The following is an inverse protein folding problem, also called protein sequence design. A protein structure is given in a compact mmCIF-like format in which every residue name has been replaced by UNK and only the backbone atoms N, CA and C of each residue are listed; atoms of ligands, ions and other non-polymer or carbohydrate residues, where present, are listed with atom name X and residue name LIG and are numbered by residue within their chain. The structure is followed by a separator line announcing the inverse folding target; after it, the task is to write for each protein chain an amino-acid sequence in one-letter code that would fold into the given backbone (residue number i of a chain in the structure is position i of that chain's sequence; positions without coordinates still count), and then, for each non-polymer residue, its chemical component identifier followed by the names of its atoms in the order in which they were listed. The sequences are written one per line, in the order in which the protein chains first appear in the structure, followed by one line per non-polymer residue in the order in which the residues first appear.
data_IF_677911619351
#
_entry.id   IF_677911619351
#
_cell.length_a   1.000
_cell.length_b   1.000
_cell.length_c   1.000
_cell.angle_alpha   90.00
_cell.angle_beta   90.00
_cell.angle_gamma   90.00
#
_symmetry.space_group_name_H-M   'P 1'
#
loop_
_entity.id
_entity.type
_entity.pdbx_description
1 polymer ?
#
# COMPACT_ATOMS: atom_id res chain seq x y z
N UNK A 1 15.35 -11.38 -1.18
CA UNK A 1 14.64 -10.30 -0.66
C UNK A 1 14.31 -9.98 0.37
N UNK A 2 14.01 -8.52 1.34
CA UNK A 2 14.33 -8.40 2.23
C UNK A 2 12.84 -7.64 2.48
N UNK A 3 12.34 -7.92 3.91
CA UNK A 3 10.87 -7.17 3.92
C UNK A 3 11.18 -6.93 5.17
N UNK A 4 10.70 -5.38 5.34
CA UNK A 4 11.21 -4.41 6.62
C UNK A 4 9.62 -4.02 7.00
N UNK A 5 9.23 -4.42 8.49
CA UNK A 5 8.11 -4.08 8.82
C UNK A 5 8.60 -2.58 9.59
N UNK A 6 8.05 -1.11 8.97
CA UNK A 6 8.00 0.02 9.17
C UNK A 6 7.02 1.23 8.93
N UNK A 7 7.11 2.09 9.71
CA UNK A 7 7.89 2.28 10.84
C UNK A 7 7.80 2.18 12.30
N UNK A 8 8.70 2.15 13.22
CA UNK A 8 8.05 1.25 14.65
C UNK A 8 6.56 1.50 15.14
N UNK A 9 6.31 0.10 15.61
CA UNK A 9 4.74 -0.50 15.60
C UNK A 9 4.05 -0.46 14.75
N UNK A 10 4.72 -0.95 13.50
CA UNK A 10 3.83 -1.59 12.39
C UNK A 10 4.12 -3.09 12.21
N UNK A 11 3.39 -3.86 12.59
CA UNK A 11 3.58 -5.82 12.52
C UNK A 11 4.66 -6.11 14.13
N UNK A 12 5.86 -6.21 13.38
CA UNK A 12 7.03 -6.64 14.68
C UNK A 12 7.92 -6.06 14.79
N UNK A 13 8.16 -4.98 13.87
CA UNK A 13 8.94 -3.87 14.53
C UNK A 13 7.98 -2.78 16.01
N UNK A 14 9.03 -2.70 17.20
CA UNK A 14 8.49 -2.04 18.32
C UNK A 14 9.18 -1.48 18.86
N UNK A 15 8.94 -0.18 19.76
CA UNK A 15 9.28 -0.05 20.83
C UNK A 15 9.50 -0.01 21.84
N UNK A 16 8.52 -0.37 22.42
CA UNK A 16 8.30 -0.69 23.97
C UNK A 16 7.04 -2.25 23.90
N UNK A 17 6.92 -3.05 24.87
CA UNK A 17 6.14 -4.28 24.80
C UNK A 17 4.96 -3.85 26.15
N UNK A 18 3.42 -3.91 26.01
CA UNK A 18 2.55 -3.83 26.42
C UNK A 18 1.60 -5.22 26.69
N UNK A 19 1.13 -5.48 27.65
CA UNK A 19 -0.11 -6.37 27.26
C UNK A 19 -1.42 -5.56 27.24
N UNK A 20 -1.90 -6.43 25.91
CA UNK A 20 -3.09 -6.10 25.82
C UNK A 20 -4.27 -7.04 24.83
N UNK A 21 -5.68 -6.53 24.30
CA UNK A 21 -6.36 -7.20 23.99
C UNK A 21 -6.97 -6.50 22.34
N UNK A 22 -6.90 -7.31 21.65
CA UNK A 22 -7.75 -6.66 20.25
C UNK A 22 -9.30 -7.39 20.36
N UNK A 23 -9.51 -6.40 19.54
CA UNK A 23 -11.16 -6.75 19.56
C UNK A 23 -11.72 -6.75 18.23
N UNK A 24 -11.63 -8.27 17.76
CA UNK A 24 -11.70 -8.29 16.56
C UNK A 24 -12.68 -7.72 15.54
N UNK A 25 -14.72 -8.08 16.30
CA UNK A 25 -15.52 -7.58 15.74
C UNK A 25 -15.55 -6.08 15.31
N UNK A 26 -15.20 -5.20 16.34
CA UNK A 26 -14.41 -3.91 16.27
C UNK A 26 -13.46 -3.15 15.33
N UNK A 27 -12.22 -3.99 15.50
CA UNK A 27 -10.99 -3.59 14.64
C UNK A 27 -10.16 -4.66 14.91
N UNK A 28 -9.83 -5.23 14.15
CA UNK A 28 -8.50 -6.74 14.25
C UNK A 28 -7.15 -5.53 14.64
N UNK A 29 -7.25 -4.20 14.55
CA UNK A 29 -6.21 -3.79 14.77
C UNK A 29 -5.61 -2.63 16.04
N UNK A 30 -6.63 -2.40 16.80
CA UNK A 30 -7.06 -1.40 17.75
C UNK A 30 -6.85 -2.67 18.88
N UNK A 31 -5.36 -2.08 19.71
CA UNK A 31 -5.22 -2.87 20.88
C UNK A 31 -5.32 -1.82 22.02
N UNK A 32 -6.20 -2.34 22.69
CA UNK A 32 -6.54 -1.88 24.20
C UNK A 32 -5.60 -2.34 25.47
N UNK A 33 -4.93 -1.53 26.07
CA UNK A 33 -4.10 -1.85 27.09
C UNK A 33 -4.42 -2.61 27.74
N UNK A 34 -4.32 -3.54 28.58
CA UNK A 34 -5.07 -4.09 29.48
C UNK A 34 -3.72 -5.21 30.61
N UNK A 35 -3.61 -5.45 31.91
CA UNK A 35 -3.31 -6.41 32.39
C UNK A 35 -3.81 -7.83 32.22
N UNK A 36 -3.40 -8.53 31.48
CA UNK A 36 -3.68 -9.72 31.19
C UNK A 36 -3.24 -10.45 32.47
N UNK A 37 -4.11 -11.38 32.68
CA UNK A 37 -4.02 -12.63 34.31
C UNK A 37 -3.78 -13.96 33.39
N UNK A 38 -3.36 -14.76 33.58
CA UNK A 38 -3.28 -16.36 33.70
C UNK A 38 -5.07 -16.90 33.07
N UNK A 39 -5.93 -16.35 33.87
CA UNK A 39 -7.30 -16.17 33.38
C UNK A 39 -8.18 -15.82 32.36
N UNK A 40 -7.20 -14.59 31.89
CA UNK A 40 -7.54 -14.28 30.73
C UNK A 40 -7.33 -14.93 29.46
N UNK A 41 -6.06 -15.33 29.47
CA UNK A 41 -5.36 -16.09 28.75
C UNK A 41 -6.31 -17.95 28.33
N UNK A 42 -6.90 -18.32 29.44
CA UNK A 42 -7.57 -19.51 29.60
C UNK A 42 -9.13 -19.30 28.97
N UNK A 43 -9.45 -17.67 28.58
CA UNK A 43 -10.96 -17.73 28.16
C UNK A 43 -10.53 -17.98 26.38
N UNK A 44 -10.63 -18.57 25.71
CA UNK A 44 -11.05 -19.15 24.65
C UNK A 44 -11.92 -17.91 23.95
N UNK A 45 -12.07 -16.29 23.89
CA UNK A 45 -13.04 -15.56 23.19
C UNK A 45 -12.04 -15.25 22.17
N UNK A 46 -12.58 -16.03 20.89
CA UNK A 46 -12.89 -15.71 19.51
C UNK A 46 -12.47 -14.25 18.44
N UNK A 47 -13.64 -13.24 19.71
CA UNK A 47 -13.57 -11.75 19.79
C UNK A 47 -12.88 -11.15 20.32
N UNK A 48 -12.06 -11.62 21.12
CA UNK A 48 -11.24 -10.34 21.89
C UNK A 48 -9.83 -11.26 22.54
N UNK A 49 -8.76 -11.20 21.60
CA UNK A 49 -7.04 -11.50 21.21
C UNK A 49 -6.45 -11.34 22.10
N UNK A 50 -6.51 -11.62 23.27
CA UNK A 50 -5.33 -11.37 24.04
C UNK A 50 -3.67 -11.45 24.00
N UNK A 51 -2.52 -10.35 24.09
CA UNK A 51 -1.46 -10.26 23.18
C UNK A 51 -0.80 -9.48 24.20
N UNK A 52 0.94 -9.63 23.22
CA UNK A 52 1.61 -8.53 23.75
C UNK A 52 1.69 -7.52 22.71
N UNK A 53 1.94 -6.35 22.40
CA UNK A 53 1.82 -5.53 21.58
C UNK A 53 3.04 -4.49 21.90
N UNK A 54 3.23 -3.33 20.82
CA UNK A 54 3.88 -2.36 20.81
C UNK A 54 3.31 -1.21 21.77
N UNK A 55 3.56 -0.19 21.84
CA UNK A 55 3.25 0.53 23.31
C UNK A 55 2.22 1.23 22.51
N UNK A 56 1.63 1.20 21.19
CA UNK A 56 0.49 2.13 21.04
C UNK A 56 0.71 3.94 20.93
N UNK A 57 1.99 4.44 21.33
CA UNK A 57 2.35 5.73 21.57
C UNK A 57 2.30 6.56 20.41
N UNK A 58 1.12 7.10 19.67
CA UNK A 58 2.01 7.72 18.84
C UNK A 58 3.00 8.71 18.92
N UNK A 59 3.35 9.17 20.11
CA UNK A 59 4.87 10.12 20.22
C UNK A 59 6.20 8.78 20.07
N UNK A 60 5.76 7.89 19.94
CA UNK A 60 6.83 7.35 19.89
C UNK A 60 6.93 6.43 18.40
N UNK A 61 6.73 6.82 17.28
CA UNK A 61 6.76 6.68 16.22
C UNK A 61 7.03 7.46 14.85
N UNK A 62 7.55 7.68 13.78
CA UNK A 62 7.03 7.85 13.04
C UNK A 62 6.15 9.19 13.04
N UNK A 63 6.14 10.23 12.36
CA UNK A 63 4.57 11.13 12.14
C UNK A 63 4.93 11.00 10.31
N UNK A 64 6.16 11.10 10.06
CA UNK A 64 6.10 11.84 8.24
C UNK A 64 6.85 10.25 7.56
N UNK A 65 6.58 10.42 6.40
CA UNK A 65 7.37 9.83 5.36
C UNK A 65 8.83 9.96 5.30
N UNK A 66 9.36 11.22 5.62
CA UNK A 66 10.35 11.34 5.79
C UNK A 66 11.15 10.84 7.28
N UNK A 67 11.04 11.18 7.78
CA UNK A 67 10.83 10.42 9.00
C UNK A 67 11.33 8.95 9.06
N UNK A 68 10.01 8.65 8.74
CA UNK A 68 10.08 7.15 8.59
C UNK A 68 11.73 6.32 7.37
N UNK A 69 11.88 7.09 6.32
CA UNK A 69 12.49 7.25 5.41
C UNK A 69 14.29 7.21 5.85
N UNK A 70 14.35 8.60 7.15
CA UNK A 70 15.87 8.35 7.80
C UNK A 70 15.77 6.99 9.07
N UNK A 71 15.12 6.57 9.20
CA UNK A 71 14.94 5.37 10.31
C UNK A 71 15.22 4.37 9.45
N UNK A 72 14.89 4.04 8.48
CA UNK A 72 15.06 3.11 6.93
C UNK A 72 16.35 3.14 6.79
N UNK A 73 16.80 3.87 6.24
CA UNK A 73 18.04 4.45 5.47
C UNK A 73 19.46 3.62 7.00
N UNK A 74 19.02 4.31 8.62
CA UNK A 74 19.94 3.85 9.37
C UNK A 74 19.54 2.28 9.69
N UNK A 75 18.67 1.82 9.71
CA UNK A 75 18.63 0.23 9.44
C UNK A 75 18.75 -0.10 8.32
N UNK A 76 19.06 0.07 7.12
CA UNK A 76 19.78 -0.42 5.84
C UNK A 76 21.44 -0.24 6.34
N UNK A 77 22.24 0.73 6.65
CA UNK A 77 23.24 0.82 6.74
C UNK A 77 23.64 0.13 8.34
N UNK A 78 22.73 -0.35 8.77
CA UNK A 78 22.97 -1.56 9.92
C UNK A 78 23.26 -2.36 10.02
N UNK A 79 22.12 -2.81 9.06
CA UNK A 79 21.77 -4.05 8.67
C UNK A 79 22.85 -4.81 7.70
N UNK A 80 23.28 -3.83 6.63
CA UNK A 80 24.57 -4.74 5.52
C UNK A 80 25.76 -4.36 6.17
N UNK A 81 26.11 -3.80 7.90
CA UNK A 81 27.29 -3.81 8.53
C UNK A 81 27.26 -5.31 9.02
N UNK A 82 26.38 -5.44 10.18
CA UNK A 82 26.13 -6.71 10.46
C UNK A 82 26.07 -8.00 10.16
N UNK A 83 25.35 -7.59 8.28
CA UNK A 83 24.78 -8.70 7.43
C UNK A 83 25.62 -8.80 6.74
N UNK A 84 27.04 -9.04 6.61
CA UNK A 84 28.21 -8.69 5.40
C UNK A 84 27.39 -9.65 4.10
N UNK A 85 27.20 -10.79 4.60
CA UNK A 85 26.85 -11.67 3.57
C UNK A 85 25.58 -11.50 2.74
N UNK A 86 24.21 -10.56 3.00
CA UNK A 86 23.19 -10.36 2.49
C UNK A 86 23.98 -8.98 2.18
N UNK A 87 25.11 -8.17 1.93
CA UNK A 87 25.49 -6.93 1.50
C UNK A 87 24.86 -7.16 0.00
N UNK A 88 24.40 -6.15 -1.20
CA UNK A 88 23.87 -6.76 -2.20
C UNK A 88 25.30 -5.95 -2.96
N UNK A 89 24.94 -7.20 -4.18
CA UNK A 89 26.44 -6.81 -5.27
C UNK A 89 26.34 -5.90 -5.58
N UNK A 90 27.57 -5.16 -5.72
CA UNK A 90 27.96 -3.89 -6.16
C UNK A 90 26.93 -2.37 -5.55
N UNK A 91 26.81 -2.80 -4.06
CA UNK A 91 26.06 -2.25 -3.45
C UNK A 91 24.62 -1.46 -4.01
N UNK A 92 23.90 -2.36 -5.19
CA UNK A 92 23.11 -2.35 -5.99
C UNK A 92 21.29 -2.73 -5.31
N UNK A 93 20.25 -1.33 -4.98
CA UNK A 93 19.31 -1.83 -4.31
C UNK A 93 17.78 -1.67 -4.95
N UNK A 94 17.18 -2.48 -5.10
CA UNK A 94 15.85 -2.13 -5.54
C UNK A 94 15.22 -2.05 -4.68
N UNK A 95 13.87 -1.33 -4.32
CA UNK A 95 12.57 -0.68 -3.39
C UNK A 95 11.52 -1.12 -4.26
N UNK A 96 10.35 -1.70 -3.41
CA UNK A 96 8.98 -2.36 -4.12
C UNK A 96 8.28 -1.64 -2.83
N UNK A 97 7.19 -1.40 -3.39
CA UNK A 97 6.13 -0.87 -2.66
C UNK A 97 4.82 -0.93 -2.56
N UNK A 98 4.23 -1.25 -2.12
CA UNK A 98 2.36 -1.26 -2.30
C UNK A 98 1.47 -0.33 -1.66
N UNK A 99 0.59 0.32 -2.13
CA UNK A 99 -0.57 1.20 -1.66
C UNK A 99 0.20 2.42 -1.19
N UNK A 100 0.50 2.99 -0.20
CA UNK A 100 0.88 4.34 0.53
C UNK A 100 2.36 3.66 0.50
N UNK A 101 3.06 2.66 -0.11
CA UNK A 101 4.41 2.66 -0.69
C UNK A 101 4.82 3.13 -1.97
N UNK A 102 3.70 4.00 -2.47
CA UNK A 102 3.96 5.11 -2.99
C UNK A 102 4.38 6.61 -2.75
N UNK A 103 4.36 6.93 -1.22
CA UNK A 103 4.69 7.49 -0.50
C UNK A 103 6.40 7.33 0.32
N UNK A 104 6.51 6.02 0.87
CA UNK A 104 7.50 5.55 1.48
C UNK A 104 8.48 5.17 0.42
N UNK A 105 8.77 4.52 -0.79
CA UNK A 105 9.63 3.59 -1.29
C UNK A 105 10.49 5.08 -2.49
N UNK A 106 9.47 6.60 -3.04
CA UNK A 106 10.55 7.55 -3.68
C UNK A 106 11.25 7.91 -2.52
N UNK A 107 10.63 8.23 -1.35
CA UNK A 107 11.26 9.36 -0.19
C UNK A 107 12.53 8.38 0.52
N UNK A 108 12.42 7.36 0.55
CA UNK A 108 13.48 6.38 1.06
C UNK A 108 14.47 6.48 -0.06
N UNK A 109 13.99 6.24 -1.77
CA UNK A 109 15.08 5.87 -2.33
C UNK A 109 16.05 7.62 -2.78
N UNK A 110 14.87 8.70 -2.49
CA UNK A 110 15.17 10.57 -2.67
C UNK A 110 16.77 10.77 -1.34
N UNK A 111 16.41 9.88 -0.30
CA UNK A 111 17.22 10.60 0.84
C UNK A 111 18.15 9.23 0.42
N UNK A 112 18.22 7.92 0.72
CA UNK A 112 19.93 7.62 -0.17
C UNK A 112 20.53 7.78 -1.10
N UNK A 113 19.68 8.52 -2.16
CA UNK A 113 20.35 9.51 -3.02
C UNK A 113 21.37 10.86 -2.38
N UNK A 114 20.61 11.62 -1.26
CA UNK A 114 21.33 12.46 -0.66
C UNK A 114 22.46 12.30 0.55
N UNK A 115 22.47 11.01 0.74
CA UNK A 115 22.98 10.84 1.30
C UNK A 115 24.55 10.16 0.92
N UNK A 116 24.06 9.23 -0.23
CA UNK A 116 25.32 9.35 -1.60
C UNK A 116 26.03 10.07 -1.73
N UNK A 117 25.52 11.69 -1.92
CA UNK A 117 25.94 12.73 -2.01
C UNK A 117 26.82 13.21 -0.95
N UNK A 118 26.19 13.12 0.07
CA UNK A 118 27.01 13.45 1.35
C UNK A 118 28.52 12.43 1.38
N UNK A 119 28.23 10.98 1.66
CA UNK A 119 29.53 10.40 1.56
C UNK A 119 30.03 10.58 0.77
N UNK A 120 30.21 10.83 -0.88
CA UNK A 120 30.60 11.01 -1.75
C UNK A 120 31.86 12.43 -1.58
N UNK A 121 31.39 13.46 -0.88
CA UNK A 121 31.71 14.85 -0.18
C UNK A 121 32.76 14.44 0.87
N UNK A 122 32.46 13.32 1.80
CA UNK A 122 33.22 13.10 2.99
C UNK A 122 32.76 14.38 3.95
N UNK A 123 31.40 14.42 4.21
CA UNK A 123 30.80 15.52 4.92
C UNK A 123 30.44 14.61 6.10
N UNK A 124 29.85 13.74 5.61
CA UNK A 124 29.64 12.70 6.91
C UNK A 124 31.15 12.14 7.55
N UNK A 125 31.29 12.38 9.07
CA UNK A 125 32.53 12.37 9.29
C UNK A 125 32.78 10.67 10.16
N UNK A 126 31.70 9.99 10.00
CA UNK A 126 32.00 8.99 10.39
C UNK A 126 32.08 7.84 9.06
N UNK A 127 33.27 7.26 9.23
CA UNK A 127 33.80 5.99 8.29
C UNK A 127 33.29 4.88 8.08
N UNK A 128 31.76 4.79 8.31
CA UNK A 128 31.53 3.55 8.44
C UNK A 128 30.28 3.32 7.36
N UNK A 129 29.85 4.82 6.83
CA UNK A 129 28.58 4.97 5.90
C UNK A 129 29.18 3.95 4.66
N UNK A 130 28.31 3.32 4.06
CA UNK A 130 28.52 2.30 2.68
C UNK A 130 27.34 3.38 1.55
N UNK A 131 27.82 3.79 0.39
CA UNK A 131 26.77 4.42 -0.77
C UNK A 131 26.28 3.02 -1.23
N UNK A 132 24.56 3.37 -1.28
CA UNK A 132 23.24 2.14 -1.67
C UNK A 132 23.25 3.01 -3.20
N UNK A 133 22.94 2.49 -4.46
CA UNK A 133 23.09 3.15 -5.72
C UNK A 133 21.56 1.90 -5.90
N UNK A 134 20.24 2.95 -5.92
CA UNK A 134 19.27 2.67 -6.27
C UNK A 134 18.71 1.87 -7.28
N UNK A 135 18.57 1.06 -8.07
CA UNK A 135 18.54 0.40 -9.29
C UNK A 135 17.37 0.20 -10.27
N UNK A 136 15.85 -0.11 -9.19
CA UNK A 136 14.67 -0.35 -9.31
C UNK A 136 13.74 0.24 -8.28
N UNK A 137 13.19 1.19 -8.53
CA UNK A 137 11.70 1.66 -8.11
C UNK A 137 10.90 0.98 -8.84
N UNK A 138 9.97 -0.40 -7.68
CA UNK A 138 8.28 -0.70 -8.35
C UNK A 138 7.29 0.01 -7.03
N UNK A 139 6.35 -0.28 -8.08
CA UNK A 139 5.44 0.65 -6.94
C UNK A 139 4.01 -0.12 -7.88
N UNK A 140 3.51 -0.94 -7.01
CA UNK A 140 1.67 -1.21 -7.31
C UNK A 140 0.73 -0.88 -6.36
N UNK A 141 -0.31 -0.97 -7.06
CA UNK A 141 -1.21 0.28 -6.60
C UNK A 141 -0.85 1.44 -5.83
N UNK A 142 0.06 2.11 -6.00
CA UNK A 142 0.68 3.15 -5.48
C UNK A 142 -0.23 4.55 -5.51
N UNK A 143 -0.25 5.07 -4.12
CA UNK A 143 -0.88 5.88 -3.92
C UNK A 143 0.57 7.18 -3.99
N UNK A 144 0.62 8.29 -4.47
CA UNK A 144 1.66 8.83 -5.13
C UNK A 144 1.37 10.00 -4.86
N UNK A 145 0.51 10.87 -5.42
CA UNK A 145 0.20 12.06 -5.43
C UNK A 145 -1.33 12.67 -5.57
N UNK A 146 -1.97 13.63 -4.47
CA UNK A 146 -3.24 13.94 -4.09
C UNK A 146 -3.53 14.46 -5.17
N UNK A 147 -2.94 15.23 -5.80
CA UNK A 147 -3.57 16.35 -6.85
C UNK A 147 -3.28 15.61 -8.11
N UNK A 148 -2.90 14.39 -8.39
CA UNK A 148 -3.20 13.73 -9.66
C UNK A 148 -4.24 13.03 -9.54
N UNK A 149 -4.22 11.67 -8.31
CA UNK A 149 -5.28 10.88 -8.02
C UNK A 149 -6.42 11.12 -7.81
N UNK A 150 -6.41 11.72 -6.78
CA UNK A 150 -8.09 12.24 -5.89
C UNK A 150 -8.67 13.10 -7.26
N UNK A 151 -8.91 13.55 -8.18
CA UNK A 151 -9.62 13.84 -9.00
C UNK A 151 -10.34 12.79 -9.88
N UNK A 152 -9.50 11.44 -9.76
CA UNK A 152 -10.18 10.18 -10.81
C UNK A 152 -10.92 9.33 -9.74
N UNK A 153 -11.46 9.77 -8.37
CA UNK A 153 -12.12 8.74 -7.34
C UNK A 153 -13.47 8.90 -8.10
N UNK A 154 -14.08 10.11 -8.11
CA UNK A 154 -15.31 10.46 -8.83
C UNK A 154 -15.65 9.98 -10.25
N UNK A 155 -14.38 9.99 -11.36
CA UNK A 155 -14.45 9.77 -12.39
C UNK A 155 -14.33 7.79 -12.78
N UNK A 156 -13.65 7.30 -11.57
CA UNK A 156 -13.78 5.85 -11.69
C UNK A 156 -14.93 5.38 -10.96
N UNK A 157 -15.29 5.66 -10.29
CA UNK A 157 -16.65 5.22 -9.69
C UNK A 157 -17.87 5.43 -10.21
N UNK A 158 -17.89 6.43 -11.44
CA UNK A 158 -18.89 6.41 -12.55
C UNK A 158 -18.63 6.19 -13.41
N UNK A 159 -17.60 6.23 -14.21
CA UNK A 159 -16.40 5.11 -15.65
C UNK A 159 -15.27 4.24 -15.25
N UNK A 160 -16.11 3.10 -15.62
CA UNK A 160 -14.67 2.22 -15.67
C UNK A 160 -14.72 1.37 -16.34
N UNK A 161 -13.84 0.25 -16.42
CA UNK A 161 -13.76 -0.28 -17.07
C UNK A 161 -14.31 -2.06 -17.17
N UNK A 162 -15.52 -1.86 -16.17
CA UNK A 162 -16.03 -2.92 -15.68
C UNK A 162 -17.42 -2.81 -15.78
N UNK A 163 -18.02 -1.83 -16.32
CA UNK A 163 -19.48 -1.11 -16.25
C UNK A 163 -19.94 -0.86 -15.31
N UNK A 164 -19.39 -0.96 -13.91
CA UNK A 164 -20.56 -0.69 -12.97
C UNK A 164 -20.49 0.70 -12.61
N UNK A 165 -21.35 1.71 -12.61
CA UNK A 165 -21.61 2.95 -12.23
C UNK A 165 -22.02 2.91 -10.49
N UNK A 166 -21.07 3.08 -9.71
CA UNK A 166 -21.24 2.81 -8.65
C UNK A 166 -21.78 4.28 -7.50
N UNK A 167 -21.98 5.09 -8.58
CA UNK A 167 -22.07 6.64 -7.54
C UNK A 167 -23.14 7.20 -8.95
N UNK A 168 -23.97 7.87 -8.63
CA UNK A 168 -25.18 8.32 -9.50
C UNK A 168 -24.72 9.82 -10.25
N UNK A 169 -25.33 10.01 -11.05
CA UNK A 169 -24.79 11.33 -12.04
C UNK A 169 -24.40 12.22 -10.97
N UNK A 170 -25.12 12.71 -10.03
CA UNK A 170 -25.81 13.84 -8.43
C UNK A 170 -24.23 14.16 -8.12
N UNK A 171 -23.99 12.66 -7.24
CA UNK A 171 -23.00 12.16 -6.47
C UNK A 171 -21.59 12.69 -7.29
N UNK A 172 -21.47 11.96 -8.63
CA UNK A 172 -20.30 12.46 -9.20
C UNK A 172 -20.14 13.75 -9.67
N UNK A 173 -21.11 14.40 -10.15
CA UNK A 173 -20.93 16.03 -10.14
C UNK A 173 -20.74 16.98 -8.82
N UNK A 174 -21.07 16.44 -7.72
CA UNK A 174 -21.10 16.71 -6.56
C UNK A 174 -19.53 16.66 -6.15
N UNK A 175 -18.93 15.56 -6.31
CA UNK A 175 -17.48 15.20 -6.17
C UNK A 175 -16.47 16.10 -7.16
N UNK A 176 -16.88 15.96 -8.33
CA UNK A 176 -15.85 17.27 -8.81
C UNK A 176 -15.95 18.47 -8.63
N UNK A 177 -17.01 19.26 -8.60
CA UNK A 177 -17.58 20.39 -8.31
C UNK A 177 -16.16 20.62 -6.80
N UNK A 178 -16.19 19.86 -5.93
CA UNK A 178 -15.25 19.95 -4.42
C UNK A 178 -13.85 19.76 -4.82
N UNK A 179 -13.53 19.54 -6.50
CA UNK A 179 -11.97 18.96 -7.07
C UNK A 179 -10.80 20.31 -6.53
N UNK A 180 -11.67 21.53 -6.74
CA UNK A 180 -10.98 22.77 -6.92
C UNK A 180 -10.23 23.04 -5.85
N UNK A 181 -11.26 22.60 -4.62
CA UNK A 181 -11.31 23.21 -3.23
C UNK A 181 -9.95 22.36 -2.76
N UNK A 182 -10.61 21.07 -2.96
CA UNK A 182 -9.49 20.14 -2.49
C UNK A 182 -7.70 20.64 -3.03
N UNK A 183 -7.31 21.03 -4.61
CA UNK A 183 -6.62 20.93 -5.22
C UNK A 183 -6.15 22.33 -4.52
N UNK A 184 -6.62 23.45 -4.00
CA UNK A 184 -5.73 24.50 -3.64
C UNK A 184 -6.13 24.07 -1.73
N UNK A 185 -6.59 23.32 -1.29
CA UNK A 185 -5.82 23.11 0.40
C UNK A 185 -4.83 22.15 0.04
N UNK A 186 -4.49 21.77 -0.65
CA UNK A 186 -3.40 20.74 -0.77
C UNK A 186 -2.06 21.89 -1.23
N UNK A 187 -2.63 22.66 -2.14
CA UNK A 187 -1.54 23.40 -2.69
C UNK A 187 -1.07 24.74 -1.73
N UNK A 188 -2.35 24.94 -0.36
CA UNK A 188 -1.64 25.58 0.64
C UNK A 188 -0.95 24.98 2.06
N UNK A 189 -1.51 23.39 1.60
CA UNK A 189 -0.88 22.65 2.32
C UNK A 189 1.13 22.44 2.02
N UNK A 190 1.15 22.17 0.98
CA UNK A 190 2.68 22.18 0.27
C UNK A 190 3.61 23.37 0.31
N UNK A 191 2.57 24.29 -0.36
CA UNK A 191 3.19 25.74 0.16
C UNK A 191 3.82 26.55 1.08
N UNK A 192 3.00 25.98 2.65
CA UNK A 192 3.54 25.97 3.54
C UNK A 192 4.25 25.10 4.56
N UNK A 193 4.60 23.51 3.82
CA UNK A 193 5.19 22.42 4.11
C UNK A 193 6.74 23.14 3.40
N UNK A 194 7.37 23.82 2.10
CA UNK A 194 8.30 23.63 1.39
C UNK A 194 8.67 25.13 2.50
N UNK A 195 7.78 25.85 2.83
CA UNK A 195 8.16 27.16 3.43
C UNK A 195 9.09 27.46 5.41
N UNK A 196 8.47 26.04 5.88
CA UNK A 196 8.13 25.79 7.48
C UNK A 196 8.46 24.81 7.83
N UNK A 197 8.04 24.00 6.92
CA UNK A 197 8.77 22.10 7.52
C UNK A 197 9.66 21.65 6.16
N UNK A 198 10.72 22.18 5.68
CA UNK A 198 11.67 21.69 4.16
C UNK A 198 12.03 20.32 4.26
N UNK A 199 12.20 20.18 5.77
CA UNK A 199 12.82 18.69 6.09
C UNK A 199 11.81 17.45 6.66
N UNK A 200 10.38 18.06 6.38
CA UNK A 200 9.61 17.53 6.85
C UNK A 200 9.24 16.67 8.22
N UNK A 201 9.67 17.02 9.38
CA UNK A 201 10.04 16.92 10.61
C UNK A 201 8.90 16.59 10.85
N UNK A 202 7.26 17.56 10.48
CA UNK A 202 6.24 17.40 11.27
C UNK A 202 6.24 17.63 12.49
N UNK A 203 6.86 18.65 12.88
CA UNK A 203 6.67 19.68 14.30
C UNK A 203 5.81 20.64 13.83
N UNK A 204 5.82 21.18 12.85
CA UNK A 204 5.18 22.75 12.49
C UNK A 204 3.61 22.60 12.73
N UNK A 205 3.27 22.71 13.59
CA UNK A 205 1.48 22.75 13.75
C UNK A 205 0.43 23.54 12.56
N UNK A 206 1.26 24.66 12.42
CA UNK A 206 0.48 25.12 11.22
C UNK A 206 0.51 24.59 9.62
N UNK A 207 2.02 24.00 9.53
CA UNK A 207 2.09 22.91 8.34
C UNK A 207 1.00 21.94 8.50
N UNK A 208 0.95 21.12 10.16
CA UNK A 208 -0.11 19.81 9.86
C UNK A 208 -0.92 20.11 9.93
N UNK A 209 -1.98 21.18 10.13
CA UNK A 209 -2.85 21.52 10.45
C UNK A 209 -3.70 22.01 9.29
N UNK A 210 -2.87 22.57 7.89
CA UNK A 210 -3.15 22.82 6.95
C UNK A 210 -3.36 21.74 5.71
N UNK A 211 -2.28 20.77 6.05
CA UNK A 211 -2.17 19.32 5.45
C UNK A 211 -3.50 18.66 5.77
N UNK A 212 -3.54 18.54 7.26
CA UNK A 212 -4.75 17.11 7.76
C UNK A 212 -6.04 18.04 6.95
N UNK A 213 -6.33 19.42 7.75
CA UNK A 213 -7.28 19.95 6.61
C UNK A 213 -7.79 19.37 5.41
N UNK A 214 -6.80 19.28 4.80
CA UNK A 214 -6.72 19.23 2.98
C UNK A 214 -6.86 18.19 2.72
N UNK A 215 -6.20 16.77 3.50
CA UNK A 215 -6.20 15.50 3.62
C UNK A 215 -8.62 14.82 4.10
N UNK A 216 -8.37 15.42 5.20
CA UNK A 216 -9.91 15.78 5.45
C UNK A 216 -10.88 16.14 4.40
N UNK A 217 -10.69 17.17 3.74
CA UNK A 217 -11.75 17.95 2.78
C UNK A 217 -11.46 17.30 1.56
N UNK A 218 -10.63 16.26 0.91
CA UNK A 218 -10.06 15.76 0.08
C UNK A 218 -10.85 14.48 -0.23
N UNK A 219 -10.71 13.53 1.05
CA UNK A 219 -11.29 12.42 0.78
C UNK A 219 -12.56 11.85 0.92
N UNK A 220 -13.36 13.50 2.01
CA UNK A 220 -14.58 13.02 2.14
C UNK A 220 -15.58 13.69 0.82
N UNK A 221 -15.85 14.73 0.16
CA UNK A 221 -16.28 14.36 -1.27
C UNK A 221 -16.59 13.59 -2.03
N UNK A 222 -14.59 13.56 -2.40
CA UNK A 222 -14.45 12.23 -3.53
C UNK A 222 -14.17 11.28 -3.34
N UNK A 223 -13.92 10.69 -2.06
CA UNK A 223 -14.13 8.99 -1.99
C UNK A 223 -15.23 8.81 -1.17
N UNK A 224 -15.79 9.42 0.06
CA UNK A 224 -16.78 9.08 0.47
C UNK A 224 -18.23 8.22 -0.26
N UNK A 225 -18.78 9.39 -1.68
CA UNK A 225 -19.75 8.47 -1.37
C UNK A 225 -19.57 7.27 -2.10
N UNK A 226 -18.95 6.70 -2.84
CA UNK A 226 -18.48 5.13 -2.97
C UNK A 226 -18.16 4.38 -1.90
N UNK A 227 -17.50 4.90 -0.55
CA UNK A 227 -17.56 3.90 0.48
C UNK A 227 -18.86 4.33 1.18
N UNK A 228 -19.90 4.57 0.93
CA UNK A 228 -21.18 4.52 1.38
C UNK A 228 -21.98 3.46 1.02
N UNK A 229 -21.54 2.95 -0.32
CA UNK A 229 -21.87 1.87 -1.45
C UNK A 229 -22.19 0.84 -0.92
N UNK A 230 -21.05 -0.04 0.09
CA UNK A 230 -20.54 -1.29 0.58
C UNK A 230 -20.34 -2.28 -0.34
N UNK A 231 -19.27 -1.50 -1.40
CA UNK A 231 -18.13 -1.88 -2.81
C UNK A 231 -17.29 -2.18 -1.38
N UNK A 232 -16.31 -3.07 -1.99
CA UNK A 232 -14.76 -2.57 -1.28
C UNK A 232 -13.70 -2.17 -2.27
N UNK A 233 -12.66 -1.25 -1.33
CA UNK A 233 -12.42 -0.41 -1.84
C UNK A 233 -10.91 -0.90 -2.58
N UNK A 234 -10.53 -2.36 -2.20
CA UNK A 234 -9.46 -2.73 -2.82
C UNK A 234 -9.97 -3.58 -3.81
N UNK A 235 -10.94 -3.74 -3.92
CA UNK A 235 -11.72 -4.49 -5.10
C UNK A 235 -13.05 -4.11 -5.44
N UNK A 236 -13.18 -2.76 -6.18
CA UNK A 236 -14.79 -2.27 -6.63
C UNK A 236 -15.50 -3.27 -6.95
N UNK A 237 -15.13 -4.06 -7.47
CA UNK A 237 -16.43 -5.08 -8.30
C UNK A 237 -16.83 -6.10 -7.37
N UNK A 238 -16.59 -6.14 -5.88
CA UNK A 238 -17.13 -6.74 -4.69
C UNK A 238 -17.52 -5.93 -3.81
N UNK A 239 -18.35 -6.51 -2.96
CA UNK A 239 -19.05 -5.85 -2.11
C UNK A 239 -18.72 -6.48 -0.80
N UNK A 240 -18.50 -5.88 0.00
CA UNK A 240 -18.05 -6.16 1.91
C UNK A 240 -18.59 -6.97 2.45
N UNK A 241 -18.58 -8.25 3.06
CA UNK A 241 -17.16 -8.38 3.47
C UNK A 241 -16.70 -8.98 2.42
N UNK A 242 -15.29 -8.95 1.73
CA UNK A 242 -14.78 -9.86 0.74
C UNK A 242 -13.61 -10.75 1.98
N UNK A 243 -13.00 -11.71 1.45
CA UNK A 243 -11.97 -12.56 1.88
C UNK A 243 -11.16 -12.69 0.82
N UNK A 244 -11.17 -12.10 -0.48
CA UNK A 244 -9.63 -12.33 -1.34
C UNK A 244 -9.21 -11.00 -1.40
N UNK A 245 -7.92 -11.05 -1.70
CA UNK A 245 -7.27 -12.04 -0.83
C UNK A 245 -7.29 -12.72 0.57
N UNK A 246 -7.17 -14.03 0.66
CA UNK A 246 -7.10 -14.38 2.28
C UNK A 246 -6.71 -13.84 3.13
N UNK A 247 -7.39 -13.42 4.71
CA UNK A 247 -6.70 -12.56 5.93
C UNK A 247 -5.67 -13.82 6.61
N UNK A 248 -5.44 -14.71 6.16
CA UNK A 248 -4.37 -16.01 6.94
C UNK A 248 -3.40 -15.64 6.94
N UNK A 249 -3.10 -14.52 7.02
CA UNK A 249 -1.55 -14.16 7.69
C UNK A 249 -1.60 -13.91 9.11
N UNK A 250 -2.56 -13.26 9.44
CA UNK A 250 -2.94 -13.04 10.92
C UNK A 250 -3.05 -14.18 11.64
N UNK A 251 -3.35 -15.00 11.30
CA UNK A 251 -3.16 -16.42 11.95
C UNK A 251 -2.07 -17.12 12.41
N UNK A 252 -1.52 -17.30 11.24
CA UNK A 252 -0.06 -17.72 11.04
C UNK A 252 1.27 -16.77 11.82
N UNK A 253 1.40 -15.69 11.59
CA UNK A 253 1.90 -15.07 11.93
C UNK A 253 2.33 -15.05 13.97
N UNK A 254 0.72 -14.86 13.96
CA UNK A 254 0.79 -15.10 15.63
C UNK A 254 0.46 -16.64 16.21
N UNK A 255 0.70 -17.23 15.22
CA UNK A 255 0.93 -18.81 16.15
C UNK A 255 2.56 -18.75 16.70
N UNK A 256 2.32 -19.77 17.80
CA UNK A 256 3.28 -19.57 18.90
C UNK A 256 4.65 -19.87 18.10
N UNK A 257 4.46 -21.20 17.01
CA UNK A 257 5.69 -21.90 16.48
C UNK A 257 6.74 -20.70 16.05
N UNK A 258 5.56 -20.03 15.13
CA UNK A 258 6.31 -19.01 13.82
C UNK A 258 6.52 -18.12 14.60
N UNK A 259 6.49 -17.31 15.74
CA UNK A 259 6.74 -16.62 17.00
C UNK A 259 7.91 -16.68 17.64
N UNK A 260 7.84 -17.95 17.62
CA UNK A 260 9.22 -18.26 18.67
C UNK A 260 10.68 -18.48 17.16
N UNK A 261 10.26 -19.02 16.20
CA UNK A 261 10.78 -19.25 15.01
C UNK A 261 11.61 -17.91 14.42
N UNK A 262 11.03 -16.90 14.45
CA UNK A 262 11.10 -15.52 14.27
C UNK A 262 11.87 -15.00 15.39
N UNK A 263 11.59 -15.35 16.47
CA UNK A 263 12.19 -14.88 17.68
C UNK A 263 11.84 -13.55 17.60
N UNK A 264 10.24 -13.26 17.93
CA UNK A 264 9.53 -11.92 18.00
C UNK A 264 9.00 -11.98 19.19
N UNK A 265 9.17 -10.98 20.32
CA UNK A 265 8.40 -10.78 21.46
C UNK A 265 6.84 -10.72 21.64
N UNK A 266 6.31 -10.22 20.54
CA UNK A 266 5.00 -9.52 20.18
C UNK A 266 4.14 -10.47 19.35
N UNK A 267 2.41 -10.18 19.48
CA UNK A 267 1.90 -10.71 18.18
C UNK A 267 1.97 -9.26 17.14
N UNK A 268 1.81 -9.95 16.01
CA UNK A 268 1.35 -9.42 14.76
C UNK A 268 0.43 -8.62 14.92
N UNK A 269 0.26 -7.40 14.07
CA UNK A 269 -0.98 -6.47 13.76
C UNK A 269 -0.64 -6.14 11.71
N UNK A 270 -1.79 -6.61 11.71
CA UNK A 270 -1.43 -5.76 10.25
C UNK A 270 -1.50 -4.81 9.54
N UNK A 271 -1.83 -3.78 10.85
CA UNK A 271 -2.16 -2.28 10.41
C UNK A 271 -1.42 -1.41 12.54
N UNK A 272 -0.88 -0.60 12.35
CA UNK A 272 -0.86 0.19 13.53
C UNK A 272 -1.14 1.70 13.46
N UNK A 273 -2.60 1.66 14.23
CA UNK A 273 -3.46 2.69 14.42
C UNK A 273 -2.41 3.64 15.49
N UNK A 274 -1.76 3.50 15.79
CA UNK A 274 -1.05 4.98 16.64
C UNK A 274 -0.14 5.41 15.22
N UNK A 275 0.39 4.71 14.01
CA UNK A 275 1.09 4.71 13.13
C UNK A 275 0.01 6.06 12.25
N UNK A 276 -0.97 4.84 11.91
CA UNK A 276 -2.08 5.87 11.06
C UNK A 276 -2.36 7.30 11.57
N UNK A 277 -2.82 7.37 12.83
CA UNK A 277 -3.18 8.70 13.56
C UNK A 277 -1.59 9.54 13.47
N UNK A 278 -0.78 9.09 13.45
CA UNK A 278 0.15 10.03 13.68
C UNK A 278 0.45 11.02 12.22
N UNK A 279 0.53 9.88 11.23
CA UNK A 279 0.29 10.16 9.45
C UNK A 279 -0.51 10.97 8.97
N UNK A 280 -1.79 10.86 10.07
CA UNK A 280 -3.13 11.77 9.38
C UNK A 280 -2.59 13.04 10.13
N UNK A 281 -2.56 12.97 11.60
CA UNK A 281 -2.51 14.05 12.24
C UNK A 281 -1.36 14.98 11.58
N UNK A 282 -0.73 15.00 11.29
CA UNK A 282 0.56 15.51 10.05
C UNK A 282 -0.08 16.15 8.83
N UNK A 283 -1.07 15.10 8.31
CA UNK A 283 -1.51 15.07 7.34
C UNK A 283 -0.47 14.80 5.96
N UNK A 284 0.40 13.88 5.97
CA UNK A 284 1.55 13.71 5.40
C UNK A 284 1.85 12.93 4.28
N UNK A 285 -0.08 12.41 3.56
CA UNK A 285 -0.64 11.72 2.49
C UNK A 285 -0.29 13.38 1.46
N UNK A 286 -0.67 14.66 2.02
CA UNK A 286 -0.76 15.93 1.20
C UNK A 286 0.26 16.64 0.91
N UNK A 287 1.41 16.24 1.92
CA UNK A 287 3.02 16.64 1.69
C UNK A 287 3.65 16.66 0.61
N UNK A 288 3.38 15.96 -0.29
CA UNK A 288 3.72 15.67 -1.95
C UNK A 288 5.28 15.04 -1.86
N UNK A 289 5.78 15.79 -3.00
CA UNK A 289 7.16 15.23 -3.88
C UNK A 289 7.18 14.28 -3.83
N UNK A 290 6.64 12.80 -4.24
CA UNK A 290 7.16 11.92 -4.37
C UNK A 290 6.82 11.76 -5.91
N UNK A 291 6.66 12.90 -6.90
CA UNK A 291 6.29 12.70 -8.72
C UNK A 291 7.69 13.53 -8.71
N UNK A 292 8.27 14.48 -8.39
CA UNK A 292 9.85 14.95 -8.70
C UNK A 292 10.53 14.39 -8.17
N UNK A 293 10.77 13.47 -6.93
CA UNK A 293 11.43 12.10 -6.45
C UNK A 293 11.85 11.17 -7.67
N UNK A 294 10.51 10.73 -8.40
CA UNK A 294 10.53 9.53 -9.53
C UNK A 294 11.05 10.45 -10.58
N UNK A 295 10.70 11.48 -10.80
CA UNK A 295 11.59 12.42 -11.72
C UNK A 295 13.18 12.23 -11.67
N UNK A 296 13.87 12.82 -11.06
CA UNK A 296 15.25 12.67 -10.29
C UNK A 296 15.79 11.17 -10.41
N UNK A 297 14.87 10.43 -9.82
CA UNK A 297 15.50 9.01 -9.89
C UNK A 297 15.47 8.54 -11.53
N UNK A 298 14.53 8.82 -11.99
CA UNK A 298 14.75 8.23 -13.55
C UNK A 298 15.69 8.98 -14.66
N UNK A 299 16.12 10.34 -14.24
CA UNK A 299 17.12 11.64 -14.87
C UNK A 299 18.48 10.81 -13.99
N UNK A 300 18.51 9.64 -13.22
CA UNK A 300 19.56 9.18 -12.52
C UNK A 300 20.00 8.06 -12.98
N UNK A 301 19.43 7.36 -13.72
CA UNK A 301 18.82 6.15 -14.74
C UNK A 301 18.41 5.03 -13.26
N UNK A 302 17.30 5.47 -12.93
CA UNK A 302 17.15 4.36 -11.87
C UNK A 302 15.93 3.70 -12.97
N UNK A 303 15.51 2.72 -12.92
CA UNK A 303 14.32 2.05 -13.72
C UNK A 303 12.90 2.07 -12.63
N UNK A 304 12.08 2.89 -13.01
CA UNK A 304 10.70 2.86 -12.63
C UNK A 304 9.31 1.97 -13.00
N UNK A 305 8.94 1.21 -13.04
CA UNK A 305 7.92 0.42 -12.98
C UNK A 305 6.31 0.79 -11.53
N UNK A 306 5.87 1.32 -12.56
CA UNK A 306 4.90 1.21 -12.16
C UNK A 306 3.47 0.34 -12.70
N UNK A 307 2.97 -0.35 -11.59
CA UNK A 307 2.15 -1.97 -12.02
C UNK A 307 0.87 -1.83 -11.32
N UNK A 308 -0.52 -1.35 -12.17
CA UNK A 308 -1.93 -0.97 -11.06
C UNK A 308 -2.64 -2.53 -11.76
N UNK A 309 -3.53 -2.88 -10.70
CA UNK A 309 -4.71 -3.91 -10.93
C UNK A 309 -5.90 -2.71 -11.26
N UNK A 310 -6.45 -3.24 -12.49
CA UNK A 310 -7.87 -2.31 -13.11
C UNK A 310 -8.93 -2.97 -12.09
N UNK A 311 -8.96 -3.80 -11.09
CA UNK A 311 -10.37 -3.59 -9.97
C UNK A 311 -9.92 -3.00 -8.73
N UNK A 312 -8.31 -2.42 -8.60
CA UNK A 312 -8.44 -1.32 -7.43
C UNK A 312 -9.24 -0.09 -7.64
N UNK A 313 -9.87 0.32 -6.36
CA UNK A 313 -10.65 1.80 -6.89
C UNK A 313 -9.65 2.41 -5.46
N UNK A 314 -8.73 2.19 -4.43
CA UNK A 314 -8.19 2.65 -3.46
C UNK A 314 -7.07 3.33 -4.19
N UNK A 315 -6.07 2.89 -4.98
CA UNK A 315 -4.94 3.64 -5.83
C UNK A 315 -5.40 3.30 -6.77
N UNK A 316 -6.43 3.80 -7.60
CA UNK A 316 -7.35 3.19 -8.74
C UNK A 316 -6.00 3.00 -10.22
N UNK A 317 -6.52 2.44 -10.89
CA UNK A 317 -5.28 2.18 -12.22
C UNK A 317 -5.28 3.63 -13.00
N UNK A 318 -6.34 4.30 -13.49
CA UNK A 318 -6.77 5.98 -14.03
C UNK A 318 -6.03 6.61 -13.58
N UNK A 319 -5.52 6.82 -12.00
CA UNK A 319 -4.88 7.97 -10.89
C UNK A 319 -3.19 7.24 -11.11
N UNK A 320 -2.85 5.86 -11.00
CA UNK A 320 -1.77 5.28 -11.57
C UNK A 320 -1.20 6.40 -12.87
N UNK A 321 -2.34 6.36 -13.88
CA UNK A 321 -1.76 6.19 -15.22
C UNK A 321 -1.51 7.96 -15.62
N UNK A 322 -2.10 8.53 -15.02
CA UNK A 322 -2.00 9.88 -14.39
C UNK A 322 -0.62 10.34 -14.05
N UNK A 323 -0.55 9.48 -13.05
CA UNK A 323 1.05 9.59 -12.25
C UNK A 323 2.09 9.39 -13.69
N UNK A 324 1.88 8.21 -14.07
CA UNK A 324 3.46 8.07 -15.27
C UNK A 324 3.20 9.30 -16.45
N UNK A 325 2.44 9.65 -16.71
CA UNK A 325 2.23 10.95 -17.14
C UNK A 325 2.91 12.33 -16.87
N UNK A 326 2.44 12.12 -15.72
CA UNK A 326 2.77 13.54 -15.32
C UNK A 326 3.75 13.38 -14.83
N UNK A 327 4.62 12.61 -14.37
CA UNK A 327 6.33 12.72 -13.61
C UNK A 327 7.31 13.29 -14.85
N UNK A 328 7.76 14.54 -14.67
CA UNK A 328 8.71 15.20 -15.36
C UNK A 328 10.36 14.67 -15.24
N UNK A 329 10.89 13.85 -16.37
CA UNK A 329 11.79 13.82 -16.47
C UNK A 329 12.40 13.61 -17.91
N UNK A 330 13.60 13.79 -18.38
CA UNK A 330 14.27 13.72 -19.78
C UNK A 330 13.37 12.89 -20.44
N UNK A 331 12.74 11.70 -20.03
CA UNK A 331 12.34 10.49 -20.96
C UNK A 331 10.45 10.71 -20.92
N UNK A 332 10.29 12.16 -20.43
CA UNK A 332 8.82 12.36 -20.22
C UNK A 332 8.01 12.47 -21.80
N UNK A 333 8.76 13.21 -22.51
CA UNK A 333 8.07 13.51 -23.97
C UNK A 333 7.22 12.09 -24.91
N UNK A 334 8.75 11.23 -24.65
CA UNK A 334 8.74 10.25 -25.41
C UNK A 334 7.69 8.84 -24.94
N UNK A 335 8.00 8.65 -23.18
CA UNK A 335 6.82 8.01 -22.38
C UNK A 335 5.09 8.50 -22.72
N UNK A 336 5.10 9.89 -23.01
CA UNK A 336 3.44 10.14 -23.57
C UNK A 336 3.65 10.15 -24.81
N UNK A 337 4.49 9.94 -25.62
CA UNK A 337 3.99 9.52 -27.40
C UNK A 337 4.32 8.07 -27.01
N UNK A 338 4.26 7.24 -26.38
CA UNK A 338 4.50 5.35 -26.57
C UNK A 338 3.14 5.24 -26.29
N UNK A 339 2.56 3.94 -27.31
CA UNK A 339 1.44 3.14 -27.38
C UNK A 339 1.39 1.98 -26.21
N UNK A 340 0.23 1.62 -25.99
CA UNK A 340 0.03 0.32 -25.37
C UNK A 340 0.59 -1.48 -26.15
N UNK A 341 1.54 -1.87 -25.22
CA UNK A 341 1.76 -3.03 -25.60
C UNK A 341 0.83 -4.10 -25.03
N UNK A 342 0.67 -5.51 -25.17
CA UNK A 342 0.08 -6.22 -24.07
C UNK A 342 1.11 -6.94 -23.42
N UNK A 343 1.19 -7.09 -22.66
CA UNK A 343 1.86 -7.96 -21.37
C UNK A 343 1.55 -9.56 -21.41
N UNK A 344 2.74 -9.87 -22.37
CA UNK A 344 2.77 -11.34 -22.54
C UNK A 344 3.08 -12.10 -21.68
N UNK A 345 2.63 -13.82 -20.71
CA UNK A 345 3.37 -13.87 -19.67
C UNK A 345 3.71 -15.58 -20.08
N UNK A 346 2.94 -16.35 -20.58
CA UNK A 346 3.45 -17.61 -21.74
C UNK A 346 2.38 -17.64 -22.63
N UNK A 347 2.87 -18.44 -24.33
CA UNK A 347 2.76 -18.25 -24.98
C UNK A 347 1.49 -17.73 -25.85
N UNK A 348 0.32 -17.77 -24.85
CA UNK A 348 -1.30 -17.27 -25.32
C UNK A 348 -1.75 -15.96 -24.76
N UNK A 349 -1.72 -16.61 -23.25
CA UNK A 349 -2.11 -15.59 -22.01
C UNK A 349 -2.00 -14.20 -21.88
N UNK A 350 -2.34 -12.73 -22.24
CA UNK A 350 -2.46 -11.48 -21.87
C UNK A 350 -2.82 -11.19 -20.46
N UNK A 351 -1.99 -10.83 -19.74
CA UNK A 351 -2.22 -10.59 -18.07
C UNK A 351 -2.84 -9.00 -17.89
N UNK A 352 -2.45 -8.21 -19.15
CA UNK A 352 -2.61 -6.68 -18.90
C UNK A 352 -1.59 -6.08 -20.16
N UNK A 353 -2.14 -4.67 -20.69
CA UNK A 353 -0.82 -3.92 -21.21
C UNK A 353 0.01 -2.95 -20.24
N UNK A 354 1.05 -2.51 -21.25
CA UNK A 354 1.63 -1.72 -20.89
C UNK A 354 2.02 -0.66 -22.12
N UNK A 355 2.46 0.87 -21.15
CA UNK A 355 3.28 1.41 -21.83
C UNK A 355 4.50 1.98 -21.33
N UNK A 356 5.67 1.63 -21.91
CA UNK A 356 7.24 1.90 -21.81
C UNK A 356 7.93 3.02 -22.51
N UNK A 357 8.22 3.76 -22.19
CA UNK A 357 9.66 4.37 -22.63
C UNK A 357 11.05 4.09 -21.89
N UNK A 358 11.98 4.02 -22.39
CA UNK A 358 13.60 3.28 -21.68
C UNK A 358 13.39 2.21 -20.26
N UNK A 359 13.67 3.63 -19.37
CA UNK A 359 13.33 3.42 -17.77
C UNK A 359 12.31 3.85 -16.88
N UNK A 360 10.75 4.06 -18.00
CA UNK A 360 9.43 4.03 -17.13
C UNK A 360 8.72 3.64 -17.63
N UNK A 361 7.63 2.59 -16.81
CA UNK A 361 6.79 1.64 -17.34
C UNK A 361 5.64 1.92 -16.73
N UNK A 362 4.93 1.93 -17.23
CA UNK A 362 3.16 1.88 -16.47
C UNK A 362 2.35 0.32 -17.44
N UNK A 363 1.76 -0.02 -16.43
CA UNK A 363 1.28 -1.54 -16.47
C UNK A 363 -0.22 -1.61 -16.02
N UNK A 364 -1.01 -1.40 -16.84
CA UNK A 364 -2.59 -2.05 -16.13
C UNK A 364 -2.58 -3.49 -16.16
N UNK A 365 -2.87 -4.06 -15.08
CA UNK A 365 -2.94 -5.51 -15.04
C UNK A 365 -4.81 -5.75 -14.83
N UNK A 366 -5.12 -6.77 -15.84
CA UNK A 366 -6.73 -6.94 -15.89
C UNK A 366 -6.60 -7.69 -14.18
N UNK A 367 -7.81 -7.87 -14.43
CA UNK A 367 -8.64 -8.85 -13.19
C UNK A 367 -8.12 -8.72 -11.82
N UNK A 368 -7.20 -7.59 -11.78
CA UNK A 368 -6.78 -7.36 -10.31
C UNK A 368 -6.80 -6.36 -9.78
N UNK A 369 -7.11 -6.63 -8.25
CA UNK A 369 -7.85 -6.25 -6.63
C UNK A 369 -6.06 -4.92 -6.99
N UNK A 370 -6.22 -4.49 -5.19
CA UNK A 370 -5.32 -4.00 -5.01
C UNK A 370 -3.61 -4.88 -4.93
N UNK A 371 -3.66 -5.69 -4.35
CA UNK A 371 -2.72 -6.58 -4.35
C UNK A 371 -2.41 -7.55 -5.20
N UNK A 372 -2.21 -6.71 -6.50
CA UNK A 372 -2.12 -7.06 -7.63
C UNK A 372 -1.09 -8.84 -7.87
N UNK A 373 -0.09 -9.03 -7.06
CA UNK A 373 0.17 -10.35 -7.24
C UNK A 373 -0.44 -11.34 -6.62
N UNK A 374 -1.18 -11.02 -5.43
CA UNK A 374 -2.41 -12.33 -5.41
C UNK A 374 -3.48 -12.60 -6.81
N UNK A 375 -4.00 -11.88 -6.82
CA UNK A 375 -4.89 -11.59 -8.02
C UNK A 375 -4.27 -12.15 -9.39
N UNK A 376 -2.60 -11.49 -9.52
CA UNK A 376 -2.33 -11.97 -11.28
C UNK A 376 -0.69 -12.68 -10.76
N UNK A 377 -0.72 -13.54 -9.89
CA UNK A 377 0.65 -13.86 -9.83
C UNK A 377 1.58 -13.98 -10.39
N UNK A 378 1.36 -14.67 -11.69
CA UNK A 378 2.00 -15.03 -13.11
C UNK A 378 2.67 -13.61 -13.77
N UNK A 379 1.61 -12.72 -13.80
CA UNK A 379 1.43 -11.51 -14.65
C UNK A 379 2.66 -10.81 -13.64
N UNK A 380 2.22 -11.10 -12.29
CA UNK A 380 3.11 -9.28 -11.39
C UNK A 380 3.96 -9.95 -11.73
N UNK A 381 4.77 -11.65 -11.39
CA UNK A 381 6.00 -11.99 -11.16
C UNK A 381 6.71 -11.72 -12.67
N UNK A 382 6.30 -11.89 -13.85
CA UNK A 382 6.89 -11.55 -14.79
C UNK A 382 7.04 -10.20 -15.08
N UNK A 383 6.16 -9.06 -14.51
CA UNK A 383 6.26 -7.56 -14.39
C UNK A 383 7.59 -7.24 -13.28
N UNK A 384 7.46 -7.76 -12.80
CA UNK A 384 8.77 -7.73 -11.57
C UNK A 384 10.09 -8.21 -12.03
N UNK A 385 10.12 -9.35 -12.54
CA UNK A 385 11.58 -10.11 -13.02
C UNK A 385 11.86 -9.53 -14.19
N UNK A 386 11.22 -8.69 -15.66
CA UNK A 386 11.70 -8.18 -16.45
C UNK A 386 12.33 -6.59 -16.05
N UNK A 387 11.24 -5.85 -14.84
CA UNK A 387 12.01 -4.78 -14.30
C UNK A 387 13.21 -4.67 -13.67
N UNK A 388 13.15 -6.12 -12.93
CA UNK A 388 14.76 -6.37 -12.38
C UNK A 388 15.63 -6.90 -13.07
N UNK A 389 15.35 -7.31 -14.01
CA UNK A 389 16.36 -7.91 -15.26
C UNK A 389 16.69 -6.68 -16.48
N UNK A 390 16.14 -5.50 -16.50
CA UNK A 390 16.29 -4.30 -17.54
C UNK A 390 15.73 -5.22 -18.68
N UNK A 391 14.43 -5.94 -18.63
CA UNK A 391 13.79 -5.95 -19.82
C UNK A 391 12.16 -5.46 -20.15
N UNK A 392 12.09 -5.47 -21.51
CA UNK A 392 11.10 -4.76 -21.64
C UNK A 392 9.86 -5.46 -20.74
N UNK A 393 8.62 -4.83 -20.62
CA UNK A 393 7.54 -5.63 -19.45
C UNK A 393 6.48 -6.28 -20.88
N UNK A 394 6.59 -5.93 -21.85
CA UNK A 394 5.70 -6.69 -22.68
C UNK A 394 6.01 -7.70 -23.09
N UNK A 395 7.09 -8.15 -23.68
CA UNK A 395 7.69 -9.68 -23.52
C UNK A 395 8.99 -10.46 -22.79
N UNK A 396 9.31 -9.34 -22.16
CA UNK A 396 10.82 -9.09 -21.11
C UNK A 396 11.97 -10.24 -22.72
N UNK A 397 11.85 -10.01 -23.84
CA UNK A 397 12.83 -10.38 -24.89
C UNK A 397 14.07 -8.63 -25.26
N UNK A 398 13.49 -7.97 -25.28
CA UNK A 398 14.53 -6.42 -25.31
C UNK A 398 14.79 -5.85 -24.27
N UNK A 399 16.03 -5.62 -23.92
CA UNK A 399 16.66 -4.64 -22.70
C UNK A 399 16.59 -3.23 -23.34
N UNK A 400 15.99 -2.81 -22.13
CA UNK A 400 15.32 -1.32 -22.31
C UNK A 400 16.35 -0.24 -22.30
N UNK A 401 16.64 0.00 -23.01
CA UNK A 401 18.13 1.20 -23.73
C UNK A 401 17.39 2.35 -23.19
N UNK A 402 17.99 3.62 -23.57
CA UNK A 402 17.35 5.24 -23.38
C UNK A 402 16.53 4.94 -24.73
N UNK A 403 16.36 4.16 -25.75
CA UNK A 403 15.88 4.82 -27.03
C UNK A 403 13.95 3.91 -26.68
N UNK A 404 14.25 2.52 -25.95
CA UNK A 404 13.28 1.95 -26.19
C UNK A 404 11.50 2.26 -26.54
N UNK A 405 11.05 2.38 -26.66
CA UNK A 405 8.99 2.46 -26.56
C UNK A 405 8.51 1.58 -26.70
N UNK A 406 7.59 1.17 -26.47
CA UNK A 406 5.98 0.33 -26.84
C UNK A 406 5.16 1.00 -27.82
N UNK A 407 4.77 0.41 -28.73
CA UNK A 407 3.92 0.62 -29.40
C UNK A 407 2.38 0.35 -29.75
N UNK A 408 1.23 1.02 -29.95
CA UNK A 408 0.27 0.44 -29.61
C UNK A 408 -1.05 1.87 -29.54
N UNK A 409 -2.08 1.57 -29.21
CA UNK A 409 -2.97 3.02 -28.76
C UNK A 409 -2.63 3.39 -27.60
N UNK A 410 -2.93 5.01 -27.73
CA UNK A 410 -2.66 5.85 -27.00
C UNK A 410 -3.57 5.16 -25.52
N UNK A 411 -4.49 4.84 -25.32
CA UNK A 411 -5.20 4.69 -24.31
C UNK A 411 -5.46 3.10 -24.32
N UNK A 412 -5.75 2.89 -22.72
CA UNK A 412 -6.42 1.14 -22.51
C UNK A 412 -7.73 1.30 -22.03
N UNK A 413 -8.46 2.38 -22.48
CA UNK A 413 -9.65 2.16 -21.87
C UNK A 413 -10.42 1.90 -22.16
N UNK A 414 -10.70 1.54 -23.50
CA UNK A 414 -11.63 1.00 -24.64
C UNK A 414 -11.50 -1.00 -23.76
N UNK A 415 -10.22 -1.43 -23.30
CA UNK A 415 -10.22 -2.57 -23.47
C UNK A 415 -11.27 -2.92 -21.99
N UNK A 416 -12.17 -3.94 -21.69
CA UNK A 416 -12.98 -3.61 -20.89
C UNK A 416 -13.11 -4.82 -20.19
N UNK A 417 -13.37 -5.45 -19.15
CA UNK A 417 -13.51 -6.71 -18.71
C UNK A 417 -14.93 -7.00 -17.81
N UNK A 418 -15.69 -8.24 -17.66
CA UNK A 418 -16.83 -8.37 -16.78
C UNK A 418 -16.30 -8.15 -15.47
N UNK A 419 -17.83 -8.36 -14.68
CA UNK A 419 -17.04 -8.38 -13.54
C UNK A 419 -17.14 -10.25 -13.11
N UNK A 420 -16.51 -10.35 -12.39
CA UNK A 420 -15.85 -11.75 -11.89
C UNK A 420 -16.99 -12.02 -10.52
N UNK A 421 -17.40 -13.36 -10.85
CA UNK A 421 -17.89 -13.61 -10.06
C UNK A 421 -17.34 -13.52 -8.62
N UNK A 422 -18.05 -13.51 -7.27
CA UNK A 422 -17.41 -12.78 -5.89
C UNK A 422 -17.13 -14.26 -5.50
N UNK A 423 -16.19 -14.81 -4.52
CA UNK A 423 -15.46 -16.00 -4.71
C UNK A 423 -16.67 -16.00 -3.24
N UNK A 424 -16.68 -17.38 -2.51
CA UNK A 424 -17.84 -17.12 -1.20
C UNK A 424 -16.84 -16.95 -0.03
N UNK A 425 -17.52 -15.68 0.60
CA UNK A 425 -17.09 -15.03 1.78
C UNK A 425 -16.64 -16.10 2.82
N UNK A 426 -15.72 -16.24 3.32
CA UNK A 426 -15.01 -16.88 4.18
C UNK A 426 -14.70 -16.18 5.73
N UNK A 427 -15.51 -16.28 6.89
CA UNK A 427 -15.59 -15.93 8.19
C UNK A 427 -14.26 -16.31 8.40
N UNK A 428 -13.35 -15.29 8.66
CA UNK A 428 -12.06 -15.60 9.45
C UNK A 428 -12.07 -15.00 11.27
N UNK A 429 -11.41 -15.80 11.79
CA UNK A 429 -11.60 -15.48 13.47
C UNK A 429 -10.28 -14.13 13.64
N UNK A 430 -9.47 -13.84 12.30
CA UNK A 430 -8.47 -12.97 13.14
C UNK A 430 -8.83 -11.85 11.93
N UNK A 431 -9.70 -11.44 11.39
CA UNK A 431 -10.18 -10.64 10.72
C UNK A 431 -11.68 -10.38 10.32
N UNK A 432 -12.67 -10.25 11.78
CA UNK A 432 -14.05 -10.77 11.68
C UNK A 432 -14.44 -9.08 11.05
N UNK A 433 -14.01 -8.36 11.34
CA UNK A 433 -14.62 -7.03 10.95
C UNK A 433 -14.57 -6.90 9.30
N UNK A 434 -13.52 -7.22 8.18
CA UNK A 434 -13.23 -7.66 6.93
C UNK A 434 -13.92 -8.96 6.35
N UNK A 435 -14.26 -9.98 7.24
CA UNK A 435 -14.24 -11.64 6.55
C UNK A 435 -15.52 -11.99 6.71
N UNK A 436 -16.11 -10.93 8.13
CA UNK A 436 -17.69 -11.78 8.67
C UNK A 436 -19.03 -10.88 8.38
N UNK A 437 -19.84 -11.67 8.17
CA UNK A 437 -21.39 -10.73 7.88
C UNK A 437 -21.73 -10.40 9.24
N UNK A 438 -22.68 -9.54 9.56
CA UNK A 438 -22.98 -9.29 10.73
C UNK A 438 -23.64 -10.42 11.53
N UNK A 439 -24.75 -11.22 10.91
CA UNK A 439 -25.20 -12.65 11.77
C UNK A 439 -24.19 -13.61 11.89
N UNK A 440 -23.14 -13.49 11.40
CA UNK A 440 -21.48 -14.72 11.69
C UNK A 440 -20.98 -13.89 12.81
N UNK A 441 -20.78 -12.29 12.99
CA UNK A 441 -20.29 -11.86 13.84
C UNK A 441 -21.18 -12.15 15.37
N UNK A 442 -22.40 -11.73 15.13
CA UNK A 442 -23.33 -11.90 16.28
C UNK A 442 -22.96 -13.57 16.71
N UNK A 443 -22.66 -14.41 16.40
CA UNK A 443 -22.75 -15.68 16.52
C UNK A 443 -20.95 -16.10 16.68
N UNK A 444 -20.15 -15.65 16.29
CA UNK A 444 -18.98 -15.55 17.60
C UNK A 444 -18.98 -14.78 18.92
N UNK A 445 -19.92 -13.79 18.61
CA UNK A 445 -19.40 -12.82 20.17
C UNK A 445 -20.86 -13.49 21.13
N UNK A 446 -21.60 -14.67 20.88
CA UNK A 446 -22.53 -15.01 21.48
C UNK A 446 -21.96 -16.79 21.87
N UNK A 447 -20.61 -16.72 20.97
CA UNK A 447 -20.09 -18.40 21.77
C UNK A 447 -20.61 -19.33 20.99
N UNK A 448 -21.82 -19.14 19.99
CA UNK A 448 -22.37 -20.38 19.61
C UNK A 448 -21.87 -20.80 17.64
N UNK A 449 -20.96 -19.87 17.34
CA UNK A 449 -19.57 -20.73 16.64
C UNK A 449 -19.39 -21.62 16.13
N UNK A 450 -18.91 -22.47 15.47
CA UNK A 450 -18.29 -23.54 15.37
C UNK A 450 -17.54 -23.28 14.57
N UNK A 451 -16.05 -23.30 14.83
CA UNK A 451 -15.10 -22.86 14.20
C UNK A 451 -13.83 -23.97 14.06
N UNK A 452 -13.30 -23.63 13.29
CA UNK A 452 -11.99 -24.96 13.02
C UNK A 452 -11.32 -23.82 11.90
N UNK A 453 -9.87 -24.05 12.64
CA UNK A 453 -8.61 -23.63 11.76
C UNK A 453 -8.88 -21.87 11.32
N UNK A 454 -9.48 -21.45 12.68
CA UNK A 454 -9.81 -20.08 12.95
C UNK A 454 -11.11 -20.06 11.56
N UNK A 455 -11.65 -20.35 11.06
CA UNK A 455 -13.12 -20.45 10.06
C UNK A 455 -14.25 -20.74 10.80
N UNK A 456 -15.34 -19.91 10.58
CA UNK A 456 -16.97 -20.25 11.54
C UNK A 456 -16.96 -21.40 9.87
N UNK A 457 -17.00 -22.56 10.44
CA UNK A 457 -17.81 -23.60 9.16
C UNK A 457 -19.39 -23.82 9.85
N UNK A 458 -19.72 -23.14 11.31
CA UNK A 458 -21.53 -23.46 11.18
C UNK A 458 -21.97 -22.69 12.67
N UNK A 459 -22.76 -23.11 13.25
CA UNK A 459 -23.19 -23.05 14.59
C UNK A 459 -24.13 -23.59 15.41
N UNK A 460 -24.12 -23.46 16.88
CA UNK A 460 -24.99 -24.46 17.34
C UNK A 460 -26.66 -23.48 17.67
N UNK A 461 -27.23 -24.44 17.84
CA UNK A 461 -28.75 -23.76 17.72
C UNK A 461 -29.05 -24.26 19.23
N UNK A 462 -30.50 -23.18 20.20
CA UNK A 462 -30.28 -23.62 21.48
C UNK A 462 -31.01 -24.95 22.01
N UNK A 463 -31.07 -25.79 20.94
CA UNK A 463 -31.65 -27.04 21.28
C UNK A 463 -30.37 -28.65 21.40
N UNK A 464 -29.11 -27.45 20.92
CA UNK A 464 -27.89 -28.44 20.65
C UNK A 464 -27.59 -28.82 19.43
N UNK A 465 -28.85 -28.31 18.40
CA UNK A 465 -28.28 -28.90 16.81
C UNK A 465 -27.18 -28.04 16.45
N UNK A 466 -26.34 -29.07 15.66
CA UNK A 466 -25.54 -28.49 15.06
C UNK A 466 -25.81 -27.93 13.66
N UNK A 467 -25.53 -26.51 13.13
CA UNK A 467 -25.22 -26.66 11.71
C UNK A 467 -24.19 -25.67 11.17
N UNK A 468 -24.23 -26.99 9.98
CA UNK A 468 -22.42 -26.68 8.90
C UNK A 468 -23.14 -26.19 7.68
N UNK A 469 -21.60 -25.32 7.64
CA UNK A 469 -21.98 -24.92 5.72
C UNK A 469 -21.30 -25.52 4.61
#
# INVERSE_FOLDING_TARGET
MLYLDQPIQVGFSYDSLINGTINEPQSPFAVTPKNISLADLSQDTLTAVPGTFASQNVASTANTTFIAARASWYFLQTWIQEFPEYKPKNNRLSLWGESYGGHYVPTLAGYIGSQNKLIATKNITTTAAVPLHIEVVGLVNACIDNSIQTPLYPVFAYDNTYGLQVINNTEYQDALDAVPQCLNLTDTCRNLAEKLDPEGWGNNKRVNQACETAYKFCFGPTLQPFNSKGHDLFDFTQLAPDSFPPKFAAGYLNSREVQLALGVPLNFTGLSTAVAQAFVETGDFIRGHNLELLGDLLDSGVRVALVYGDRDYQCNWLGGEQISLAIQSSSSASFRAAGYASISTNGSYIGGVVRQHGNLSFSRVFDAGHQVPYYQPETAYRIFSRAMAGADIATGQILTEADYSTAGPSSSFCIKNTVPQPPKPLCYTWDIMETCTPPQAALLANGTAIVRDFIMVGYVLPNGTEVIY
#
